data_IF_058090353062
#
_entry.id   IF_058090353062
#
_cell.length_a   1.000
_cell.length_b   1.000
_cell.length_c   1.000
_cell.angle_alpha   90.00
_cell.angle_beta   90.00
_cell.angle_gamma   90.00
#
_symmetry.space_group_name_H-M   'P 1'
#
loop_
_entity.id
_entity.type
_entity.pdbx_description
1 polymer ?
#
# COMPACT_ATOMS: atom_id res chain seq x y z
N UNK A 1 7.75 40.51 35.54
CA UNK A 1 7.58 40.04 34.29
C UNK A 1 8.35 39.74 33.13
N UNK A 2 9.36 40.76 33.26
CA UNK A 2 10.79 39.98 32.76
C UNK A 2 11.53 38.78 33.35
N UNK A 3 11.43 38.06 34.28
CA UNK A 3 12.41 37.09 34.60
C UNK A 3 12.46 35.81 34.00
N UNK A 4 11.00 35.72 33.69
CA UNK A 4 10.52 33.98 33.10
C UNK A 4 10.72 34.25 31.58
N UNK A 5 10.61 35.72 30.99
CA UNK A 5 11.22 35.40 29.86
C UNK A 5 12.66 35.23 29.14
N UNK A 6 13.47 35.62 30.17
CA UNK A 6 15.08 35.17 29.97
C UNK A 6 15.24 33.97 30.34
N UNK A 7 14.38 33.40 31.23
CA UNK A 7 14.92 31.97 31.54
C UNK A 7 14.50 31.12 29.68
N UNK A 8 13.22 31.86 29.15
CA UNK A 8 13.20 31.25 28.09
C UNK A 8 13.47 31.05 26.92
N UNK A 9 14.56 32.46 26.50
CA UNK A 9 14.93 32.83 26.06
C UNK A 9 16.46 31.88 26.13
N UNK A 10 16.41 31.87 27.43
CA UNK A 10 18.53 31.15 27.09
C UNK A 10 17.99 29.29 27.26
N UNK A 11 16.76 28.82 27.49
CA UNK A 11 16.74 27.64 27.22
C UNK A 11 16.75 27.38 25.89
N UNK A 12 15.89 28.28 25.19
CA UNK A 12 15.94 28.43 23.32
C UNK A 12 17.32 28.64 22.50
N UNK A 13 17.90 29.03 23.16
CA UNK A 13 19.98 29.61 22.98
C UNK A 13 20.54 28.10 22.87
N UNK A 14 20.38 27.28 24.45
CA UNK A 14 20.91 26.14 24.37
C UNK A 14 20.99 25.11 23.89
N UNK A 15 19.43 24.68 23.49
CA UNK A 15 18.93 23.67 22.59
C UNK A 15 19.52 23.93 21.05
N UNK A 16 19.37 25.17 20.54
CA UNK A 16 19.82 25.92 19.31
C UNK A 16 21.02 25.43 18.75
N UNK A 17 22.14 26.14 20.28
CA UNK A 17 23.84 25.98 20.26
C UNK A 17 23.99 24.53 20.03
N UNK A 18 23.73 23.79 20.91
CA UNK A 18 23.73 22.48 20.96
C UNK A 18 23.35 21.66 19.51
N UNK A 19 22.37 21.85 18.62
CA UNK A 19 21.61 21.31 17.44
C UNK A 19 22.63 21.77 16.06
N UNK A 20 23.26 23.02 16.12
CA UNK A 20 24.07 23.38 15.43
C UNK A 20 24.90 22.84 15.43
N UNK A 21 25.66 22.92 16.86
CA UNK A 21 27.23 22.20 17.32
C UNK A 21 27.58 20.37 16.77
N UNK A 22 26.04 20.08 17.01
CA UNK A 22 26.01 18.18 16.35
C UNK A 22 25.80 18.36 15.07
N UNK A 23 25.15 19.17 14.57
CA UNK A 23 25.43 19.46 12.81
C UNK A 23 26.74 19.46 12.05
N UNK A 24 27.20 20.53 12.91
CA UNK A 24 28.54 20.56 12.48
C UNK A 24 29.47 19.34 12.83
N UNK A 25 29.69 19.05 13.77
CA UNK A 25 30.46 17.45 14.58
C UNK A 25 29.85 16.51 13.09
N UNK A 26 28.39 16.63 12.88
CA UNK A 26 28.58 15.38 12.04
C UNK A 26 28.86 15.40 10.55
N UNK A 27 29.64 16.10 10.17
CA UNK A 27 30.32 16.23 9.04
C UNK A 27 31.48 15.03 8.35
N UNK A 28 31.16 14.48 7.48
CA UNK A 28 32.21 12.91 7.42
C UNK A 28 33.48 13.51 6.99
N UNK A 29 33.49 13.81 6.05
CA UNK A 29 34.56 14.41 5.37
C UNK A 29 34.33 16.22 5.11
N UNK A 30 35.88 16.62 5.07
CA UNK A 30 36.52 18.10 4.90
C UNK A 30 35.58 18.75 3.86
N UNK A 31 35.26 18.21 2.76
CA UNK A 31 34.71 19.63 1.98
C UNK A 31 32.82 19.73 2.96
N UNK A 32 32.45 18.09 3.24
CA UNK A 32 31.03 18.33 3.66
C UNK A 32 31.41 19.50 4.89
N UNK A 33 32.35 19.37 5.98
CA UNK A 33 32.64 20.38 6.63
C UNK A 33 32.83 21.67 6.12
N UNK A 34 33.19 21.84 5.17
CA UNK A 34 33.65 23.40 4.35
C UNK A 34 32.39 23.77 3.82
N UNK A 35 31.90 23.31 3.73
CA UNK A 35 29.76 23.54 3.18
C UNK A 35 29.28 24.00 4.45
N UNK A 36 29.53 23.25 5.13
CA UNK A 36 28.85 23.35 6.41
C UNK A 36 29.02 25.04 6.98
N UNK A 37 30.53 24.97 7.12
CA UNK A 37 31.00 26.44 7.97
C UNK A 37 30.90 27.19 6.70
N UNK A 38 30.76 27.55 5.06
CA UNK A 38 30.39 28.19 4.62
C UNK A 38 29.05 28.87 4.58
N UNK A 39 28.38 28.07 4.34
CA UNK A 39 26.71 28.16 5.00
C UNK A 39 26.15 28.92 6.62
N UNK A 40 27.29 28.42 7.43
CA UNK A 40 27.21 29.36 8.80
C UNK A 40 27.78 30.67 8.24
N UNK A 41 28.95 30.61 8.12
CA UNK A 41 29.57 32.25 7.83
C UNK A 41 28.87 33.08 6.73
N UNK A 42 28.27 32.36 5.42
CA UNK A 42 27.50 33.20 5.05
C UNK A 42 25.85 34.00 4.97
N UNK A 43 25.02 33.08 6.30
CA UNK A 43 23.87 33.35 6.92
C UNK A 43 24.60 34.63 7.30
N UNK A 44 25.71 34.33 8.90
CA UNK A 44 25.86 35.23 9.77
C UNK A 44 26.50 37.08 8.63
N UNK A 45 27.28 36.60 7.36
CA UNK A 45 27.31 37.83 7.25
C UNK A 45 26.15 38.37 6.08
N UNK A 46 25.50 37.80 5.61
CA UNK A 46 23.69 38.35 5.45
C UNK A 46 23.18 39.34 6.01
N UNK A 47 23.45 38.20 7.59
CA UNK A 47 22.94 38.96 8.42
C UNK A 47 22.94 40.14 8.99
N UNK A 48 24.62 40.16 9.14
CA UNK A 48 25.00 41.28 9.74
C UNK A 48 24.78 42.69 8.65
N UNK A 49 24.82 42.22 7.44
CA UNK A 49 25.03 43.03 6.35
C UNK A 49 23.31 43.70 6.24
N UNK A 50 22.47 42.84 6.33
CA UNK A 50 20.92 43.33 6.27
C UNK A 50 20.67 44.63 7.78
N UNK A 51 21.53 44.09 8.60
CA UNK A 51 21.45 44.96 9.82
C UNK A 51 22.07 46.23 9.74
N UNK A 52 23.52 46.33 9.07
CA UNK A 52 24.19 47.23 8.81
C UNK A 52 23.80 47.94 7.90
N UNK A 53 22.82 47.55 6.38
CA UNK A 53 23.10 47.76 5.67
C UNK A 53 21.60 48.57 5.14
N UNK A 54 20.19 48.53 5.07
CA UNK A 54 19.18 48.55 4.63
C UNK A 54 17.92 48.39 5.49
N UNK A 55 16.93 49.42 5.91
CA UNK A 55 15.56 49.36 6.27
C UNK A 55 14.90 48.40 4.99
N UNK A 56 15.35 48.34 3.94
CA UNK A 56 14.56 47.52 2.80
C UNK A 56 14.97 46.41 3.03
N UNK A 57 15.88 46.07 3.48
CA UNK A 57 16.50 44.48 3.70
C UNK A 57 15.54 43.99 4.92
N UNK A 58 15.97 44.76 6.04
CA UNK A 58 15.12 44.30 7.31
C UNK A 58 13.31 43.62 6.65
N UNK A 59 12.99 45.15 5.74
CA UNK A 59 11.60 44.92 5.36
C UNK A 59 11.54 43.56 4.80
N UNK A 60 12.78 43.57 3.41
CA UNK A 60 12.26 41.90 2.60
C UNK A 60 12.47 40.83 3.54
N UNK A 61 12.88 40.73 4.80
CA UNK A 61 13.18 39.66 5.55
C UNK A 61 11.76 39.61 6.66
N UNK A 62 11.58 40.39 6.79
CA UNK A 62 10.10 40.70 7.36
C UNK A 62 8.96 40.46 6.70
N UNK A 63 9.31 40.43 5.41
CA UNK A 63 7.81 40.15 4.45
C UNK A 63 8.08 38.60 4.46
N UNK A 64 9.23 38.46 4.48
CA UNK A 64 9.35 36.95 3.56
C UNK A 64 8.70 36.00 4.96
N UNK A 65 9.59 36.56 6.03
CA UNK A 65 8.85 35.65 7.50
C UNK A 65 7.34 36.00 7.59
N UNK A 66 6.43 36.83 7.34
CA UNK A 66 4.90 37.44 7.30
C UNK A 66 4.59 36.43 6.41
N UNK A 67 4.97 36.01 5.29
CA UNK A 67 4.50 35.07 4.20
C UNK A 67 4.23 33.80 4.70
N UNK A 68 5.65 33.70 5.04
CA UNK A 68 5.77 32.33 5.83
C UNK A 68 4.72 31.80 6.91
N UNK A 69 4.98 32.85 8.13
CA UNK A 69 3.83 32.40 9.35
C UNK A 69 2.28 32.29 8.48
N UNK A 70 1.77 33.44 7.20
CA UNK A 70 0.42 33.27 7.19
C UNK A 70 0.43 31.48 6.29
N UNK A 71 1.16 31.36 5.26
CA UNK A 71 1.18 29.75 5.17
C UNK A 71 1.37 28.65 6.11
N UNK A 72 1.70 29.16 7.58
CA UNK A 72 1.85 28.18 8.43
C UNK A 72 0.36 27.99 9.18
N UNK A 73 0.04 29.53 9.25
CA UNK A 73 -1.58 29.74 9.66
C UNK A 73 -2.18 29.50 8.83
N UNK A 74 -2.44 29.38 7.86
CA UNK A 74 -3.42 28.54 6.96
C UNK A 74 -3.55 27.27 6.60
N UNK A 75 -1.92 26.68 7.14
CA UNK A 75 -2.02 25.10 7.19
C UNK A 75 -2.48 24.62 8.37
N UNK A 76 -2.43 25.38 9.71
CA UNK A 76 -2.71 24.99 10.84
C UNK A 76 -4.49 24.97 10.46
N UNK A 77 -4.85 26.09 10.06
CA UNK A 77 -6.58 26.69 10.19
C UNK A 77 -7.33 25.35 9.14
N UNK A 78 -6.35 25.15 8.39
CA UNK A 78 -7.11 23.77 7.21
C UNK A 78 -6.74 23.04 8.19
N UNK A 79 -5.80 22.42 9.07
CA UNK A 79 -5.67 21.43 9.72
C UNK A 79 -6.65 21.72 11.29
N UNK A 80 -6.95 22.91 11.47
CA UNK A 80 -8.03 22.54 12.97
C UNK A 80 -9.32 22.72 11.62
N UNK A 81 -9.45 22.63 10.46
CA UNK A 81 -10.54 22.09 9.89
C UNK A 81 -11.08 21.33 10.17
N UNK A 82 -9.67 20.08 9.50
CA UNK A 82 -9.59 18.67 9.61
C UNK A 82 -9.81 18.40 11.08
N UNK A 83 -9.45 18.68 11.96
CA UNK A 83 -9.63 18.88 13.30
C UNK A 83 -11.19 18.48 14.19
N UNK A 84 -11.61 19.70 13.33
CA UNK A 84 -12.93 20.11 14.01
C UNK A 84 -14.20 19.47 12.66
N UNK A 85 -13.82 19.07 11.63
CA UNK A 85 -14.59 18.03 11.13
C UNK A 85 -14.11 16.61 11.72
N UNK A 86 -12.58 16.61 12.13
CA UNK A 86 -13.11 15.18 12.97
C UNK A 86 -14.03 14.95 14.31
N UNK A 87 -14.75 15.07 13.91
CA UNK A 87 -16.00 14.63 14.89
C UNK A 87 -15.62 14.50 16.23
N UNK A 88 -15.48 15.14 17.35
CA UNK A 88 -15.50 14.59 18.52
C UNK A 88 -15.39 13.27 18.83
N UNK A 89 -15.34 13.30 19.99
CA UNK A 89 -16.40 11.26 20.56
C UNK A 89 -17.92 12.47 20.44
N UNK A 90 -18.29 12.50 19.37
CA UNK A 90 -20.07 12.83 19.01
C UNK A 90 -21.01 11.97 20.10
N UNK A 91 -20.94 11.75 21.29
CA UNK A 91 -22.47 11.17 21.71
C UNK A 91 -22.91 10.86 20.09
N UNK A 92 -22.83 9.07 20.34
CA UNK A 92 -24.02 8.59 19.42
C UNK A 92 -25.40 9.19 18.57
N UNK A 93 -24.44 9.80 17.48
CA UNK A 93 -26.05 10.16 16.36
C UNK A 93 -26.52 9.44 15.72
N UNK A 94 -27.68 9.17 17.03
CA UNK A 94 -28.60 7.75 16.78
C UNK A 94 -28.99 7.35 15.45
N UNK A 95 -28.68 6.14 15.02
CA UNK A 95 -29.54 5.07 13.99
C UNK A 95 -30.15 6.33 12.76
N UNK A 96 -29.65 6.90 12.34
CA UNK A 96 -29.76 6.42 10.43
C UNK A 96 -29.31 5.01 10.18
N UNK A 97 -29.89 3.92 11.00
CA UNK A 97 -29.48 2.83 10.34
C UNK A 97 -30.07 2.83 9.01
N UNK A 98 -28.94 3.64 7.94
CA UNK A 98 -28.68 2.96 6.24
C UNK A 98 -28.42 1.58 6.56
N UNK A 99 -29.47 0.72 5.98
CA UNK A 99 -29.11 -0.79 5.99
C UNK A 99 -27.85 -0.67 4.92
N UNK A 100 -26.94 -1.33 5.61
CA UNK A 100 -25.50 -1.50 4.58
C UNK A 100 -26.09 -3.02 4.04
N UNK A 101 -25.76 -2.94 2.64
CA UNK A 101 -25.87 -4.56 1.90
C UNK A 101 -25.34 -5.20 2.59
N UNK A 102 -26.40 -6.22 2.73
CA UNK A 102 -25.43 -7.55 3.83
C UNK A 102 -24.31 -8.78 2.59
N UNK A 103 -23.51 -7.62 3.12
CA UNK A 103 -21.85 -8.09 2.44
C UNK A 103 -21.84 -9.24 3.63
N UNK A 104 -21.39 -10.56 3.18
CA UNK A 104 -21.21 -11.43 4.21
C UNK A 104 -19.69 -11.92 4.29
N UNK A 105 -19.19 -12.26 5.47
CA UNK A 105 -17.80 -12.49 6.29
C UNK A 105 -17.25 -12.99 4.92
N UNK A 106 -17.64 -14.00 4.20
CA UNK A 106 -16.62 -14.89 3.52
C UNK A 106 -16.55 -14.01 2.04
N UNK A 107 -17.43 -13.33 1.10
CA UNK A 107 -17.38 -12.55 0.20
C UNK A 107 -16.47 -11.23 0.77
N UNK A 108 -16.38 -10.53 1.51
CA UNK A 108 -15.29 -9.74 2.08
C UNK A 108 -13.89 -10.64 2.44
N UNK A 109 -14.21 -11.78 3.18
CA UNK A 109 -12.48 -12.22 2.75
C UNK A 109 -11.94 -12.66 1.22
N UNK A 110 -13.03 -13.41 0.60
CA UNK A 110 -12.85 -13.27 -0.62
C UNK A 110 -12.18 -11.90 -1.25
N UNK A 111 -13.19 -11.10 -1.39
CA UNK A 111 -12.56 -9.63 -2.20
C UNK A 111 -10.91 -9.56 -1.27
N UNK A 112 -10.29 -9.09 -0.36
CA UNK A 112 -9.54 -9.19 0.39
C UNK A 112 -8.28 -10.19 -0.10
N UNK A 113 -8.10 -11.14 -0.07
CA UNK A 113 -7.80 -12.18 -0.61
C UNK A 113 -7.47 -11.88 -2.45
N UNK A 114 -8.39 -11.71 -3.03
CA UNK A 114 -8.35 -11.13 -4.58
C UNK A 114 -7.37 -10.09 -5.04
N UNK A 115 -7.59 -9.01 -3.51
CA UNK A 115 -6.78 -7.50 -4.16
C UNK A 115 -5.50 -7.96 -3.48
N UNK A 116 -4.94 -8.54 -2.66
CA UNK A 116 -4.19 -9.00 -1.88
C UNK A 116 -2.83 -8.92 -2.93
N UNK A 117 -2.54 -9.58 -4.41
CA UNK A 117 -1.99 -9.72 -5.12
C UNK A 117 -0.41 -9.80 -4.82
N UNK A 118 -0.44 -10.89 -3.80
CA UNK A 118 1.03 -11.49 -3.34
C UNK A 118 1.57 -10.63 -2.50
N UNK A 119 1.07 -9.29 -1.90
CA UNK A 119 1.29 -8.49 -1.30
C UNK A 119 0.63 -8.70 0.57
N UNK A 120 1.44 -8.38 1.44
CA UNK A 120 1.41 -8.35 2.66
C UNK A 120 0.12 -7.78 3.71
N UNK A 121 -0.59 -7.11 2.92
CA UNK A 121 -1.93 -6.42 3.04
C UNK A 121 -2.87 -5.82 2.02
N UNK A 122 -3.90 -5.35 2.33
CA UNK A 122 -4.76 -4.53 1.69
C UNK A 122 -5.24 -3.02 2.58
N UNK A 123 -4.92 -1.65 1.86
CA UNK A 123 -5.95 -0.80 2.42
C UNK A 123 -7.02 -0.65 2.14
N UNK A 124 -7.58 -0.02 3.48
CA UNK A 124 -8.74 0.10 3.43
C UNK A 124 -9.61 1.12 1.98
N UNK A 125 -9.16 2.09 1.63
CA UNK A 125 -9.54 2.51 0.40
C UNK A 125 -9.79 1.51 -0.96
N UNK A 126 -8.82 0.79 -0.90
CA UNK A 126 -8.92 -0.68 -2.14
C UNK A 126 -9.55 -1.40 -1.74
N UNK A 127 -9.90 -1.54 -0.40
CA UNK A 127 -11.09 -2.45 0.02
C UNK A 127 -12.38 -1.61 -0.71
N UNK A 128 -12.57 -0.37 0.00
CA UNK A 128 -13.86 0.29 -0.38
C UNK A 128 -14.06 0.39 -1.76
N UNK A 129 -13.25 0.60 -2.90
CA UNK A 129 -13.04 0.52 -4.21
C UNK A 129 -13.67 -0.74 -4.69
N UNK A 130 -13.11 -1.61 -4.12
CA UNK A 130 -13.55 -3.11 -4.36
C UNK A 130 -14.68 -3.54 -4.04
N UNK A 131 -15.56 -3.22 -3.06
CA UNK A 131 -16.82 -3.23 -2.88
C UNK A 131 -18.19 -2.71 -3.52
N UNK A 132 -17.47 -1.00 -3.27
CA UNK A 132 -17.72 -0.67 -4.48
C UNK A 132 -18.35 -1.13 -6.33
N UNK A 133 -16.85 -2.04 -6.40
CA UNK A 133 -16.85 -2.47 -7.93
C UNK A 133 -17.80 -3.52 -8.10
N UNK A 134 -18.35 -4.35 -6.65
CA UNK A 134 -18.90 -5.61 -6.74
C UNK A 134 -20.28 -4.94 -5.91
N UNK A 135 -20.72 -4.67 -5.56
CA UNK A 135 -21.84 -4.70 -4.76
C UNK A 135 -22.42 -3.46 -5.67
N UNK A 136 -21.66 -2.41 -6.25
CA UNK A 136 -22.23 -1.16 -6.30
C UNK A 136 -22.38 0.05 -5.53
N UNK A 137 -22.81 1.19 -5.40
CA UNK A 137 -22.53 2.26 -4.02
C UNK A 137 -21.41 2.86 -4.07
N UNK A 138 -21.61 3.90 -3.26
CA UNK A 138 -20.58 4.42 -2.55
C UNK A 138 -19.62 4.50 -1.92
N UNK A 139 -19.24 3.42 -1.37
CA UNK A 139 -18.76 2.66 -0.09
C UNK A 139 -17.48 3.86 0.35
N UNK A 140 -17.84 4.31 1.32
CA UNK A 140 -16.34 4.63 2.34
C UNK A 140 -15.12 3.75 3.43
N UNK A 141 -14.55 4.53 3.29
CA UNK A 141 -13.53 3.00 4.58
C UNK A 141 -13.62 3.05 5.91
N UNK A 142 -15.27 4.42 5.85
CA UNK A 142 -15.76 3.87 7.51
C UNK A 142 -16.76 2.47 7.55
N UNK A 143 -17.50 2.74 6.13
CA UNK A 143 -18.39 1.72 6.11
C UNK A 143 -17.68 0.44 6.14
N UNK A 144 -16.17 0.31 5.05
CA UNK A 144 -15.41 -0.96 5.31
C UNK A 144 -15.00 -1.40 7.12
N UNK A 145 -14.76 -0.49 7.24
CA UNK A 145 -14.21 -0.15 9.04
C UNK A 145 -15.19 -1.02 9.60
N UNK A 146 -16.43 -0.55 9.67
CA UNK A 146 -17.59 -0.68 10.26
C UNK A 146 -17.90 -2.69 10.06
N UNK A 147 -17.90 -2.91 8.85
CA UNK A 147 -18.40 -4.22 8.04
C UNK A 147 -17.46 -5.11 8.65
N UNK A 148 -16.24 -4.62 8.96
CA UNK A 148 -14.87 -5.50 8.73
C UNK A 148 -14.74 -5.44 10.79
N UNK A 149 -15.22 -4.58 11.32
CA UNK A 149 -15.95 -4.82 13.06
C UNK A 149 -16.49 -5.31 13.42
N UNK A 150 -18.06 -5.89 12.32
CA UNK A 150 -18.94 -6.62 12.65
C UNK A 150 -18.43 -8.33 12.19
N UNK A 151 -17.50 -8.27 11.48
CA UNK A 151 -17.06 -9.67 10.80
C UNK A 151 -15.47 -10.17 11.82
N UNK A 152 -15.30 -9.20 13.03
CA UNK A 152 -13.97 -9.49 13.87
C UNK A 152 -12.74 -9.42 13.14
N UNK A 153 -12.49 -8.93 12.20
CA UNK A 153 -11.17 -8.62 11.37
C UNK A 153 -10.33 -7.51 11.98
N UNK A 154 -9.59 -7.42 12.66
CA UNK A 154 -9.17 -6.19 13.06
C UNK A 154 -8.24 -5.37 12.02
N UNK A 155 -8.13 -4.22 11.90
CA UNK A 155 -7.75 -2.73 11.36
C UNK A 155 -6.50 -2.30 12.04
N UNK A 156 -5.44 -2.67 10.78
CA UNK A 156 -4.11 -2.29 11.63
C UNK A 156 -3.88 -0.74 11.12
N UNK A 157 -3.27 0.31 11.69
CA UNK A 157 -3.15 1.73 11.57
C UNK A 157 -1.91 1.52 10.31
N UNK A 158 -1.21 0.90 9.91
CA UNK A 158 -0.29 1.11 8.85
C UNK A 158 0.29 -0.34 8.28
N UNK A 159 -0.48 -0.62 7.28
CA UNK A 159 -0.39 -1.63 6.48
C UNK A 159 0.27 -1.42 5.18
N UNK A 160 1.47 -2.28 4.52
CA UNK A 160 1.94 -2.10 3.16
C UNK A 160 1.27 -2.86 2.60
N UNK A 161 1.07 -1.82 1.10
CA UNK A 161 0.35 -3.09 0.11
C UNK A 161 1.47 -3.37 -0.96
N UNK A 162 0.86 -4.26 -2.03
CA UNK A 162 1.64 -4.40 -3.01
C UNK A 162 3.03 -3.80 -3.70
N UNK A 163 2.55 -2.16 -3.60
CA UNK A 163 3.03 -1.19 -3.97
C UNK A 163 3.98 -0.65 -2.97
N UNK A 164 4.07 -1.19 -2.08
CA UNK A 164 5.38 -0.87 -0.43
C UNK A 164 4.57 0.14 0.26
N UNK A 165 3.33 0.73 -0.63
CA UNK A 165 2.52 1.98 0.01
C UNK A 165 1.83 1.76 1.57
N UNK A 166 2.01 2.82 2.39
CA UNK A 166 1.93 2.45 4.15
C UNK A 166 0.66 3.05 4.35
N UNK A 167 -0.77 2.84 4.55
CA UNK A 167 -1.89 3.35 4.89
C UNK A 167 -2.43 2.32 6.02
N UNK A 168 -3.84 2.45 6.58
CA UNK A 168 -4.85 1.63 7.38
C UNK A 168 -5.61 0.84 6.36
N UNK A 169 -5.31 -0.49 6.83
CA UNK A 169 -5.93 -1.49 6.54
C UNK A 169 -6.11 -2.86 6.63
N UNK A 170 -5.71 -3.93 6.17
CA UNK A 170 -6.08 -5.35 6.56
C UNK A 170 -4.98 -6.05 6.65
N UNK A 171 -4.17 -6.54 7.68
CA UNK A 171 -2.66 -7.41 6.85
C UNK A 171 -3.46 -8.94 6.65
N UNK A 172 -2.68 -9.89 6.10
CA UNK A 172 -2.89 -10.85 5.40
C UNK A 172 -3.08 -12.18 6.23
N UNK A 173 -2.49 -12.01 7.67
CA UNK A 173 -2.42 -13.29 8.42
C UNK A 173 -3.67 -12.25 9.81
N UNK A 174 -4.37 -11.31 9.46
CA UNK A 174 -5.98 -10.81 10.64
C UNK A 174 -7.03 -11.69 9.15
N UNK A 175 -6.67 -12.16 7.86
CA UNK A 175 -7.91 -12.54 7.32
C UNK A 175 -7.98 -13.98 7.48
N UNK A 176 -9.50 -14.37 7.71
CA UNK A 176 -10.12 -15.73 7.74
C UNK A 176 -9.55 -16.64 6.73
N UNK A 177 -8.84 -17.57 6.59
CA UNK A 177 -8.57 -18.64 5.41
C UNK A 177 -9.84 -18.94 4.80
N UNK A 178 -9.44 -18.58 3.23
CA UNK A 178 -10.50 -19.12 2.10
C UNK A 178 -11.13 -20.41 2.30
N UNK A 179 -12.22 -20.95 2.22
CA UNK A 179 -12.86 -22.25 2.10
C UNK A 179 -12.10 -22.99 1.18
N UNK A 180 -11.38 -24.36 1.59
CA UNK A 180 -10.87 -25.13 0.78
C UNK A 180 -11.47 -25.02 -0.41
N UNK A 181 -11.89 -24.95 -1.61
CA UNK A 181 -12.51 -25.54 -2.94
C UNK A 181 -12.73 -27.34 -2.93
N UNK A 182 -14.36 -26.74 -2.57
CA UNK A 182 -14.70 -28.10 -2.00
C UNK A 182 -14.46 -29.05 -3.10
N UNK A 183 -13.63 -30.09 -3.23
CA UNK A 183 -13.37 -31.26 -4.07
C UNK A 183 -14.84 -32.16 -4.43
N UNK A 184 -15.77 -30.88 -4.88
CA UNK A 184 -16.95 -32.30 -5.08
C UNK A 184 -16.01 -33.05 -5.89
N UNK A 185 -16.71 -35.07 -5.30
CA UNK A 185 -15.61 -35.38 -6.47
C UNK A 185 -16.33 -35.64 -7.64
N UNK A 186 -15.65 -35.72 -8.48
CA UNK A 186 -16.24 -35.37 -10.23
C UNK A 186 -16.92 -36.82 -10.19
N UNK A 187 -18.18 -36.36 -9.92
CA UNK A 187 -19.06 -37.58 -10.16
C UNK A 187 -18.56 -38.44 -11.15
N UNK A 188 -18.74 -39.73 -11.04
CA UNK A 188 -17.61 -41.09 -12.08
C UNK A 188 -18.59 -40.86 -12.64
N UNK A 189 -18.37 -39.99 -14.12
CA UNK A 189 -19.09 -40.06 -15.41
C UNK A 189 -19.45 -41.44 -15.40
N UNK A 190 -20.56 -42.04 -16.27
CA UNK A 190 -21.10 -43.71 -15.74
C UNK A 190 -20.44 -44.22 -15.80
N UNK A 191 -19.42 -44.99 -15.34
CA UNK A 191 -18.34 -46.33 -15.56
C UNK A 191 -19.15 -46.97 -16.81
N UNK A 192 -18.29 -46.29 -18.25
CA UNK A 192 -18.18 -47.08 -19.69
C UNK A 192 -18.68 -48.73 -19.22
N UNK A 193 -19.33 -49.58 -19.20
CA UNK A 193 -19.58 -50.71 -18.58
C UNK A 193 -18.16 -51.25 -20.29
N UNK A 194 -17.17 -51.36 -19.77
CA UNK A 194 -16.50 -51.72 -20.75
C UNK A 194 -16.82 -53.10 -20.73
N UNK A 195 -17.59 -53.72 -21.88
CA UNK A 195 -17.98 -55.01 -21.98
C UNK A 195 -17.01 -56.25 -22.24
N UNK A 196 -17.15 -57.32 -21.00
CA UNK A 196 -15.81 -58.15 -21.44
C UNK A 196 -15.46 -58.87 -22.48
N UNK A 197 -14.16 -58.39 -22.67
CA UNK A 197 -13.82 -59.06 -24.36
C UNK A 197 -12.68 -58.27 -24.86
N UNK A 198 -12.06 -56.93 -24.48
CA UNK A 198 -11.05 -56.35 -24.32
C UNK A 198 -9.92 -57.54 -23.80
N UNK A 199 -9.07 -58.04 -24.87
CA UNK A 199 -7.60 -59.38 -24.04
C UNK A 199 -6.91 -57.55 -23.31
N UNK A 200 -6.63 -58.24 -21.72
CA UNK A 200 -5.87 -57.50 -20.95
C UNK A 200 -4.64 -56.72 -21.57
N UNK A 201 -4.84 -55.70 -22.12
CA UNK A 201 -2.87 -55.27 -21.87
C UNK A 201 -2.55 -55.47 -20.30
N UNK A 202 -1.92 -55.74 -19.80
CA UNK A 202 -1.12 -55.95 -18.78
C UNK A 202 0.15 -55.49 -19.04
N UNK A 203 1.10 -54.27 -18.49
CA UNK A 203 1.87 -53.45 -18.63
C UNK A 203 2.63 -53.14 -19.52
N UNK A 204 1.93 -52.18 -20.25
CA UNK A 204 3.26 -51.22 -21.21
C UNK A 204 3.51 -49.82 -20.29
N UNK A 205 4.73 -50.11 -19.85
CA UNK A 205 5.60 -48.56 -19.57
C UNK A 205 5.11 -47.75 -21.00
N UNK A 206 4.24 -47.23 -21.30
CA UNK A 206 4.20 -46.06 -22.80
C UNK A 206 5.59 -45.26 -22.53
N UNK A 207 6.43 -45.68 -23.70
CA UNK A 207 6.96 -44.96 -23.90
C UNK A 207 6.10 -43.50 -24.01
N UNK A 208 6.73 -42.39 -23.80
CA UNK A 208 6.52 -40.98 -23.82
C UNK A 208 6.15 -40.93 -25.26
N UNK A 209 4.61 -40.14 -25.77
CA UNK A 209 4.73 -39.89 -27.18
C UNK A 209 5.48 -39.03 -27.60
N UNK A 210 6.82 -39.14 -28.56
CA UNK A 210 7.78 -38.49 -29.03
C UNK A 210 7.10 -36.94 -29.71
N UNK A 211 6.03 -37.21 -30.12
CA UNK A 211 5.00 -35.92 -30.95
C UNK A 211 4.51 -34.80 -29.84
N UNK A 212 5.02 -33.69 -29.93
CA UNK A 212 4.23 -32.78 -29.31
C UNK A 212 2.81 -32.14 -29.37
N UNK A 213 2.21 -32.28 -28.05
CA UNK A 213 0.75 -32.78 -27.83
C UNK A 213 0.18 -30.63 -28.07
N UNK A 214 -0.56 -30.36 -28.25
CA UNK A 214 -0.75 -29.35 -28.48
C UNK A 214 -2.79 -28.95 -27.67
N UNK A 215 -2.77 -28.16 -26.86
CA UNK A 215 -3.84 -28.07 -26.00
C UNK A 215 -4.55 -26.86 -26.15
N UNK A 216 -5.77 -26.19 -26.33
CA UNK A 216 -6.19 -25.04 -26.75
C UNK A 216 -7.27 -24.38 -24.90
N UNK A 217 -6.51 -23.29 -24.16
CA UNK A 217 -6.84 -23.07 -22.98
C UNK A 217 -7.54 -21.98 -22.67
N UNK A 218 -8.59 -21.21 -23.02
CA UNK A 218 -8.93 -19.89 -23.17
C UNK A 218 -8.18 -18.74 -24.05
N UNK A 219 -8.19 -19.14 -25.15
CA UNK A 219 -7.36 -18.64 -26.08
C UNK A 219 -5.99 -18.44 -26.69
N UNK A 220 -5.56 -19.24 -24.99
CA UNK A 220 -3.94 -19.59 -25.31
C UNK A 220 -3.66 -20.98 -25.85
N UNK A 221 -2.85 -21.10 -27.03
CA UNK A 221 -2.20 -22.14 -27.34
C UNK A 221 -1.25 -22.72 -26.85
N UNK A 222 -1.26 -24.01 -25.78
CA UNK A 222 -0.21 -24.61 -25.20
C UNK A 222 0.13 -25.69 -25.93
N UNK A 223 1.73 -26.00 -25.74
CA UNK A 223 2.14 -26.73 -26.75
C UNK A 223 3.30 -27.46 -25.65
N UNK A 224 3.25 -28.81 -25.16
CA UNK A 224 3.80 -29.80 -24.49
C UNK A 224 4.88 -30.47 -25.65
N UNK A 225 6.11 -30.16 -25.08
CA UNK A 225 6.91 -30.70 -25.63
C UNK A 225 8.14 -31.48 -25.27
N UNK A 226 7.89 -32.91 -25.37
CA UNK A 226 9.20 -33.90 -24.55
C UNK A 226 10.17 -33.08 -24.75
N UNK A 227 11.26 -33.32 -23.39
CA UNK A 227 12.31 -32.52 -23.21
C UNK A 227 13.31 -33.87 -23.86
N UNK A 228 14.05 -34.10 -24.93
CA UNK A 228 15.12 -34.67 -25.37
C UNK A 228 15.93 -35.00 -24.34
N UNK A 229 16.76 -34.25 -23.59
CA UNK A 229 17.42 -34.78 -22.61
C UNK A 229 16.91 -35.38 -21.26
N UNK A 230 15.82 -35.20 -21.12
CA UNK A 230 15.36 -35.48 -20.23
C UNK A 230 13.51 -36.16 -19.69
N UNK A 231 13.36 -37.77 -20.24
CA UNK A 231 12.17 -37.69 -20.53
C UNK A 231 10.93 -37.97 -19.46
N UNK A 232 11.45 -37.69 -18.55
CA UNK A 232 10.68 -37.24 -16.96
C UNK A 232 10.77 -35.70 -16.81
N UNK A 233 11.09 -34.72 -17.76
CA UNK A 233 10.97 -33.46 -18.20
C UNK A 233 9.55 -32.84 -19.31
N UNK A 234 8.98 -32.20 -18.85
CA UNK A 234 8.03 -31.61 -20.52
C UNK A 234 8.44 -30.09 -20.34
N UNK A 235 8.83 -29.93 -21.92
CA UNK A 235 9.00 -28.12 -22.28
C UNK A 235 7.16 -27.98 -22.02
N UNK A 236 6.99 -26.75 -22.03
CA UNK A 236 5.73 -26.10 -21.62
C UNK A 236 5.99 -24.55 -22.49
N UNK A 237 5.28 -24.53 -23.77
CA UNK A 237 5.18 -23.39 -24.40
C UNK A 237 3.53 -22.55 -24.77
N UNK A 238 3.56 -21.09 -24.01
CA UNK A 238 2.31 -21.03 -24.06
C UNK A 238 2.56 -19.55 -24.95
N UNK A 239 1.71 -19.82 -26.24
CA UNK A 239 1.75 -18.60 -26.99
C UNK A 239 0.24 -18.08 -26.92
N UNK A 240 0.06 -16.78 -26.28
CA UNK A 240 -0.94 -15.99 -26.17
C UNK A 240 -1.37 -15.17 -27.92
N UNK A 241 -2.52 -15.55 -28.57
CA UNK A 241 -2.75 -15.26 -29.90
C UNK A 241 -3.08 -14.28 -29.63
N UNK A 242 -3.90 -13.66 -28.55
CA UNK A 242 -5.07 -12.69 -28.20
C UNK A 242 -4.33 -11.03 -28.63
N UNK A 243 -3.07 -11.10 -27.76
CA UNK A 243 -1.80 -9.94 -27.75
C UNK A 243 -1.36 -9.29 -29.50
N UNK A 244 -2.19 -8.52 -29.65
CA UNK A 244 -1.73 -8.25 -30.63
C UNK A 244 -0.38 -6.99 -30.36
N UNK A 245 0.59 -7.05 -31.38
CA UNK A 245 1.85 -6.41 -30.51
C UNK A 245 1.69 -5.00 -31.39
N UNK A 246 1.85 -3.78 -30.35
CA UNK A 246 1.46 -2.99 -30.79
C UNK A 246 2.35 -2.21 -31.71
N UNK A 247 2.21 -1.38 -32.58
CA UNK A 247 3.03 -1.22 -33.51
C UNK A 247 3.71 0.18 -33.10
#
# INVERSE_FOLDING_TARGET
MSRHLVKGLRILGERWTKGVRGWLAAGTNWLDTGVRWALVLGTLYGAAHLLLGSLLGVGAVALVVCVLALRAATKAARGQQLQAAKPGPQASAADAEQELPDVTGDELAALAHDLLAGGPGVHLATLAAGLTARHGGDWQTGDVRALLTVHQVPVRPSVRDAAKRVSPGVHRADLPPLPAPSLTPAVAGPVAVVAAGQPGTTGATTDPPATPTTRQIGGVQVTSIPDPANPARTIVRAVDRTRKRPA
#
